data_IF_441447403008
#
_entry.id   IF_441447403008
#
_cell.length_a   1.000
_cell.length_b   1.000
_cell.length_c   1.000
_cell.angle_alpha   90.00
_cell.angle_beta   90.00
_cell.angle_gamma   90.00
#
_symmetry.space_group_name_H-M   'P 1'
#
loop_
_entity.id
_entity.type
_entity.pdbx_description
1 polymer ?
#
# COMPACT_ATOMS: atom_id res chain seq x y z
N UNK A 1 -51.59 56.08 39.46
CA UNK A 1 -51.66 55.45 39.13
C UNK A 1 -50.63 54.71 38.18
N UNK A 2 -50.14 53.18 38.30
CA UNK A 2 -49.37 52.52 37.49
C UNK A 2 -48.18 53.19 37.13
N UNK A 3 -46.79 52.64 37.89
CA UNK A 3 -46.34 51.36 38.10
C UNK A 3 -46.16 50.58 37.52
N UNK A 4 -45.08 50.12 36.67
CA UNK A 4 -44.85 49.35 36.03
C UNK A 4 -43.05 48.98 36.23
N UNK A 5 -42.31 48.14 36.94
CA UNK A 5 -41.16 47.47 37.15
C UNK A 5 -40.20 47.75 36.71
N UNK A 6 -38.95 48.19 37.24
CA UNK A 6 -37.58 48.13 36.62
C UNK A 6 -37.14 46.93 36.76
N UNK A 7 -37.40 45.56 36.97
CA UNK A 7 -36.83 44.68 37.42
C UNK A 7 -36.86 43.19 36.31
N UNK A 8 -36.39 43.34 35.43
CA UNK A 8 -36.73 42.36 34.26
C UNK A 8 -35.65 42.46 33.43
N UNK A 9 -34.20 43.09 33.56
CA UNK A 9 -33.40 43.36 32.61
C UNK A 9 -31.87 42.70 32.78
N UNK A 10 -31.69 42.35 33.76
CA UNK A 10 -30.82 41.37 33.99
C UNK A 10 -30.52 39.99 34.65
N UNK A 11 -31.48 39.30 33.31
CA UNK A 11 -31.77 38.03 32.94
C UNK A 11 -31.62 37.55 32.07
N UNK A 12 -30.91 36.67 31.35
CA UNK A 12 -30.52 36.84 29.76
C UNK A 12 -29.40 37.36 29.16
N UNK A 13 -28.23 37.42 29.60
CA UNK A 13 -27.18 37.23 28.73
C UNK A 13 -25.86 36.84 29.32
N UNK A 14 -26.28 35.66 30.08
CA UNK A 14 -24.94 34.41 30.62
C UNK A 14 -25.26 32.89 30.04
N UNK A 15 -25.37 33.07 28.52
CA UNK A 15 -25.42 31.66 27.90
C UNK A 15 -24.86 32.50 26.66
N UNK A 16 -24.11 32.40 26.33
CA UNK A 16 -22.83 32.63 25.19
C UNK A 16 -21.31 32.40 25.28
N UNK A 17 -21.13 31.74 26.63
CA UNK A 17 -19.64 31.64 26.68
C UNK A 17 -19.46 30.13 26.58
N UNK A 18 -20.49 29.09 26.87
CA UNK A 18 -20.09 27.98 26.54
C UNK A 18 -20.51 26.70 25.89
N UNK A 19 -20.31 27.34 24.66
CA UNK A 19 -20.61 26.60 23.55
C UNK A 19 -19.20 26.24 22.27
N UNK A 20 -17.92 26.96 22.98
CA UNK A 20 -16.68 26.76 22.52
C UNK A 20 -15.99 25.89 22.93
N UNK A 21 -16.46 24.82 24.20
CA UNK A 21 -15.38 23.83 24.52
C UNK A 21 -15.49 22.73 24.59
N UNK A 22 -15.91 21.62 23.68
CA UNK A 22 -16.37 20.70 23.17
C UNK A 22 -16.07 20.26 21.95
N UNK A 23 -15.19 20.51 21.31
CA UNK A 23 -14.35 19.28 20.16
C UNK A 23 -13.29 19.47 19.97
N UNK A 24 -12.85 19.51 21.25
CA UNK A 24 -11.58 18.42 21.08
C UNK A 24 -12.43 16.73 21.24
N UNK A 25 -12.64 16.56 20.27
CA UNK A 25 -12.97 15.08 19.39
C UNK A 25 -11.19 14.79 20.09
N UNK A 26 -10.81 13.87 21.04
CA UNK A 26 -9.63 13.14 20.81
C UNK A 26 -9.83 11.82 19.37
N UNK A 27 -9.46 12.72 18.55
CA UNK A 27 -9.20 11.34 17.38
C UNK A 27 -8.79 10.42 17.81
N UNK A 28 -9.32 9.32 18.25
CA UNK A 28 -9.00 8.01 18.81
C UNK A 28 -8.71 7.81 16.88
N UNK A 29 -7.05 7.65 16.78
CA UNK A 29 -6.68 7.23 15.00
C UNK A 29 -6.84 5.74 16.24
N UNK A 30 -7.63 5.07 15.74
CA UNK A 30 -7.44 3.69 15.40
C UNK A 30 -6.46 2.92 14.60
N UNK A 31 -5.55 2.28 15.63
CA UNK A 31 -4.01 2.20 15.42
C UNK A 31 -4.29 1.04 13.70
N UNK A 32 -3.89 1.48 12.72
CA UNK A 32 -4.79 0.72 11.72
C UNK A 32 -3.75 -0.63 11.31
N UNK A 33 -4.32 -1.49 11.31
CA UNK A 33 -3.72 -2.84 10.50
C UNK A 33 -3.08 -2.71 9.34
N UNK A 34 -1.21 -2.58 9.79
CA UNK A 34 -0.96 -2.55 8.19
C UNK A 34 -1.17 -3.60 7.00
N UNK A 35 -1.52 -3.46 6.62
CA UNK A 35 -1.97 -3.98 5.10
C UNK A 35 -0.94 -4.26 3.82
N UNK A 36 0.01 -3.26 3.95
CA UNK A 36 1.15 -3.16 2.93
C UNK A 36 2.60 -2.69 3.63
N UNK A 37 4.02 -3.67 3.14
CA UNK A 37 4.87 -2.75 3.83
C UNK A 37 5.75 -2.49 2.36
N UNK A 38 5.74 -1.30 1.76
CA UNK A 38 6.42 -0.81 0.54
C UNK A 38 8.13 -0.15 1.09
N UNK A 39 9.27 -0.88 0.11
CA UNK A 39 10.35 -1.19 0.34
C UNK A 39 10.79 0.14 -0.64
N UNK A 40 11.16 1.28 -0.66
CA UNK A 40 11.77 2.32 -1.39
C UNK A 40 13.08 3.05 -1.06
N UNK A 41 13.45 4.02 -2.43
CA UNK A 41 14.45 4.48 -2.05
C UNK A 41 14.76 5.44 -0.47
N UNK A 42 15.56 5.80 -0.27
CA UNK A 42 15.81 6.49 0.97
C UNK A 42 14.79 7.93 0.20
N UNK A 43 15.20 8.25 -0.76
CA UNK A 43 14.75 9.62 -1.62
C UNK A 43 14.51 9.09 -2.76
N UNK A 44 13.25 9.96 -2.62
CA UNK A 44 12.53 10.00 -3.83
C UNK A 44 11.47 8.57 -3.74
N UNK A 45 11.06 7.75 -4.79
CA UNK A 45 10.57 6.65 -5.34
C UNK A 45 9.28 6.73 -6.22
N UNK A 46 8.40 5.90 -6.25
CA UNK A 46 7.48 5.87 -7.33
C UNK A 46 6.23 6.25 -6.49
N UNK A 47 5.90 6.34 -5.75
CA UNK A 47 4.87 6.39 -4.86
C UNK A 47 5.57 8.06 -3.47
N UNK A 48 5.16 9.09 -4.03
CA UNK A 48 5.16 10.23 -3.25
C UNK A 48 5.25 9.84 -1.68
N UNK A 49 5.62 10.69 -0.79
CA UNK A 49 5.17 10.83 0.68
C UNK A 49 3.92 11.45 1.20
N UNK A 50 3.24 12.29 0.25
CA UNK A 50 1.97 12.99 0.32
C UNK A 50 1.25 12.47 0.39
N UNK A 51 1.02 11.03 -1.38
CA UNK A 51 0.13 10.25 -0.84
C UNK A 51 0.29 8.94 -0.56
N UNK A 52 1.65 8.58 0.19
CA UNK A 52 1.78 7.46 1.46
C UNK A 52 0.91 8.05 2.54
N UNK A 53 1.29 9.15 2.85
CA UNK A 53 0.44 9.96 4.36
C UNK A 53 -0.88 9.68 4.59
N UNK A 54 -1.86 9.38 3.68
CA UNK A 54 -2.69 8.94 3.54
C UNK A 54 -3.07 7.78 4.01
N UNK A 55 -2.32 6.87 3.57
CA UNK A 55 -2.32 5.07 3.93
C UNK A 55 -1.82 5.14 4.65
N UNK A 56 -2.52 5.41 5.91
CA UNK A 56 -1.27 4.74 7.11
C UNK A 56 -1.45 2.84 7.26
N UNK A 57 -1.75 2.31 6.74
CA UNK A 57 -2.33 0.87 6.46
C UNK A 57 -0.85 0.36 5.82
N UNK A 58 -0.38 1.30 4.92
CA UNK A 58 1.14 0.74 3.96
C UNK A 58 2.25 1.64 4.65
N UNK A 59 2.69 0.85 5.04
CA UNK A 59 4.21 0.78 5.62
C UNK A 59 5.47 1.24 4.87
N UNK A 60 5.98 2.46 5.26
CA UNK A 60 7.29 2.73 3.44
C UNK A 60 8.33 2.31 4.82
N UNK A 61 9.52 1.61 4.46
CA UNK A 61 10.78 1.21 4.70
C UNK A 61 11.97 1.35 3.46
N UNK A 62 13.08 1.44 3.92
CA UNK A 62 14.06 1.73 3.13
C UNK A 62 15.27 0.81 2.92
N UNK A 63 14.85 0.14 3.99
CA UNK A 63 15.65 -1.41 4.14
C UNK A 63 15.00 -3.07 4.30
N UNK A 64 15.56 -3.80 3.34
CA UNK A 64 15.29 -4.93 3.16
C UNK A 64 15.19 -5.59 4.71
N UNK A 65 15.90 -5.47 6.24
CA UNK A 65 16.51 -5.53 7.09
C UNK A 65 14.60 -4.87 7.72
N UNK A 66 14.18 -3.68 7.68
CA UNK A 66 13.13 -3.75 8.19
C UNK A 66 12.15 -4.15 7.33
N UNK A 67 11.69 -4.22 6.41
CA UNK A 67 10.86 -5.07 5.38
C UNK A 67 10.36 -6.59 6.45
N UNK A 68 11.45 -7.41 6.30
CA UNK A 68 11.75 -8.63 7.05
C UNK A 68 10.89 -8.39 8.57
N UNK A 69 11.41 -7.44 9.11
CA UNK A 69 11.02 -7.20 10.74
C UNK A 69 9.57 -7.27 10.58
N UNK A 70 8.64 -6.60 9.43
CA UNK A 70 7.40 -5.80 9.26
C UNK A 70 6.61 -6.75 8.85
N UNK A 71 6.99 -7.77 7.58
CA UNK A 71 6.20 -8.64 6.88
C UNK A 71 5.41 -9.36 8.04
N UNK A 72 4.06 -9.43 7.74
CA UNK A 72 2.92 -10.66 8.45
C UNK A 72 1.70 -11.43 7.73
N UNK A 73 1.33 -12.73 7.53
CA UNK A 73 0.78 -13.54 7.27
C UNK A 73 -0.25 -12.35 6.33
N UNK A 74 -0.70 -11.39 6.51
CA UNK A 74 -1.82 -10.58 5.98
C UNK A 74 -1.56 -9.31 5.53
N UNK A 75 0.23 -9.29 4.88
CA UNK A 75 -0.01 -8.03 4.41
C UNK A 75 0.53 -8.25 2.96
N UNK A 76 0.68 -7.08 1.87
CA UNK A 76 1.32 -6.98 0.58
C UNK A 76 2.97 -6.83 0.89
N UNK A 77 3.68 -7.48 -0.05
CA UNK A 77 4.96 -6.89 -0.22
C UNK A 77 4.92 -5.75 -1.42
N UNK A 78 5.37 -4.31 -1.57
CA UNK A 78 6.15 -3.69 -2.43
C UNK A 78 6.69 -3.41 -2.57
N UNK A 79 7.09 -2.94 -3.76
CA UNK A 79 8.87 -3.11 -4.18
C UNK A 79 8.96 -2.02 -5.31
N UNK A 80 9.66 -0.78 -4.59
CA UNK A 80 10.37 0.52 -6.13
C UNK A 80 10.84 0.15 -7.01
N UNK A 81 10.60 0.35 -8.16
CA UNK A 81 11.68 -0.59 -9.50
C UNK A 81 12.92 0.44 -8.82
N UNK A 82 13.40 1.46 -8.02
CA UNK A 82 14.52 1.69 -7.54
C UNK A 82 15.22 1.15 -6.24
N UNK A 83 14.81 0.60 -6.15
CA UNK A 83 14.79 -0.95 -4.42
C UNK A 83 14.72 -2.21 -5.14
N UNK A 84 14.51 -2.88 -6.00
CA UNK A 84 14.94 -4.02 -6.65
C UNK A 84 15.94 -4.97 -6.34
N UNK A 85 17.14 -3.98 -6.15
CA UNK A 85 18.43 -4.25 -5.85
C UNK A 85 18.71 -4.56 -4.31
N UNK A 86 18.10 -4.08 -3.45
CA UNK A 86 17.86 -3.81 -2.31
C UNK A 86 17.23 -5.20 -1.48
N UNK A 87 16.34 -6.26 -2.75
CA UNK A 87 15.80 -7.57 -2.18
C UNK A 87 16.90 -8.56 -2.50
N UNK A 88 16.78 -9.31 -1.72
CA UNK A 88 17.19 -10.89 -1.82
C UNK A 88 16.06 -11.39 -2.34
N UNK A 89 16.42 -12.14 -3.40
CA UNK A 89 15.43 -12.97 -4.06
C UNK A 89 15.17 -14.53 -3.76
N UNK A 90 15.97 -14.87 -3.15
CA UNK A 90 15.65 -16.16 -2.23
C UNK A 90 14.66 -16.09 -1.07
N UNK A 91 14.56 -15.12 -0.43
CA UNK A 91 13.80 -14.86 0.68
C UNK A 91 12.54 -14.13 -0.50
N UNK A 92 12.32 -13.32 -1.06
CA UNK A 92 11.21 -12.79 -2.15
C UNK A 92 10.25 -14.22 -2.48
N UNK A 93 11.09 -15.23 -3.14
CA UNK A 93 10.47 -16.35 -3.67
C UNK A 93 9.76 -17.24 -2.22
N UNK A 94 10.44 -17.56 -1.36
CA UNK A 94 9.78 -17.86 -0.36
C UNK A 94 8.79 -16.97 0.09
N UNK A 95 8.63 -15.78 0.25
CA UNK A 95 7.47 -15.06 0.48
C UNK A 95 6.62 -15.41 -0.40
N UNK A 96 6.56 -15.31 -1.49
CA UNK A 96 5.63 -15.36 -2.52
C UNK A 96 5.15 -16.79 -2.65
N UNK A 97 5.75 -17.99 -2.32
CA UNK A 97 5.42 -19.05 -1.91
C UNK A 97 4.01 -19.17 -0.73
N UNK A 98 4.34 -18.24 0.14
CA UNK A 98 3.39 -17.88 1.20
C UNK A 98 2.31 -17.35 0.86
N UNK A 99 1.67 -17.22 -0.09
CA UNK A 99 1.09 -16.34 -1.08
C UNK A 99 0.97 -15.09 -0.42
N UNK A 100 2.04 -14.46 -0.75
CA UNK A 100 1.96 -12.72 -0.45
C UNK A 100 1.88 -12.34 -1.88
N UNK A 101 0.87 -11.40 -2.10
CA UNK A 101 0.98 -10.65 -3.32
C UNK A 101 2.28 -9.50 -2.86
N UNK A 102 2.42 -10.03 -4.53
CA UNK A 102 4.06 -9.00 -4.48
C UNK A 102 3.37 -8.01 -5.56
N UNK A 103 3.96 -6.32 -5.31
CA UNK A 103 3.70 -5.45 -6.30
C UNK A 103 4.96 -5.00 -6.71
N UNK A 104 5.63 -5.02 -8.02
CA UNK A 104 6.81 -4.10 -8.78
C UNK A 104 5.88 -2.93 -8.75
N UNK A 105 6.51 -1.49 -7.74
CA UNK A 105 6.15 -0.23 -8.36
C UNK A 105 6.94 0.34 -9.29
N UNK A 106 6.58 0.81 -10.95
CA UNK A 106 7.60 1.71 -11.24
C UNK A 106 7.35 1.09 -13.25
N UNK A 107 7.17 -0.62 -13.17
CA UNK A 107 7.72 -1.19 -13.99
C UNK A 107 5.86 -2.04 -14.37
N UNK A 108 5.29 -1.62 -15.87
CA UNK A 108 3.83 -2.51 -15.95
C UNK A 108 4.19 -3.45 -16.69
N UNK A 109 5.00 -3.91 -17.35
CA UNK A 109 5.49 -5.72 -17.47
C UNK A 109 5.71 -6.78 -16.51
N UNK A 110 4.75 -7.63 -16.56
CA UNK A 110 4.75 -8.47 -14.73
C UNK A 110 5.50 -9.84 -15.52
N UNK A 111 6.23 -9.87 -16.71
CA UNK A 111 7.54 -10.83 -17.20
C UNK A 111 9.15 -10.07 -16.73
N UNK A 112 9.04 -8.78 -17.06
CA UNK A 112 10.10 -8.16 -16.92
C UNK A 112 10.19 -7.80 -15.29
N UNK A 113 8.92 -7.67 -14.58
CA UNK A 113 9.48 -7.32 -13.09
C UNK A 113 9.24 -9.20 -12.00
N UNK A 114 8.97 -9.64 -12.51
CA UNK A 114 8.85 -11.12 -12.16
C UNK A 114 9.43 -11.80 -12.59
N UNK A 115 9.83 -12.35 -13.36
CA UNK A 115 10.85 -13.00 -14.06
C UNK A 115 12.46 -12.57 -14.01
N UNK A 116 12.51 -11.13 -14.43
CA UNK A 116 14.27 -10.83 -15.27
C UNK A 116 14.40 -9.48 -13.78
N UNK A 117 13.83 -8.86 -13.43
CA UNK A 117 13.87 -8.22 -11.86
C UNK A 117 13.96 -8.69 -10.73
N UNK A 118 12.73 -9.14 -10.22
CA UNK A 118 12.46 -9.70 -8.78
C UNK A 118 12.80 -11.35 -8.96
N UNK A 119 12.78 -12.26 -10.02
CA UNK A 119 12.82 -13.75 -10.10
C UNK A 119 12.32 -14.07 -9.19
N UNK A 120 10.97 -14.19 -8.68
CA UNK A 120 10.41 -14.68 -7.13
C UNK A 120 9.19 -15.93 -7.25
N UNK A 121 9.02 -16.02 -8.91
CA UNK A 121 8.00 -16.64 -8.85
C UNK A 121 8.60 -17.53 -9.96
N UNK A 122 9.61 -18.41 -9.98
CA UNK A 122 10.56 -18.86 -10.60
C UNK A 122 10.11 -18.69 -12.58
N UNK A 123 9.25 -18.24 -12.95
CA UNK A 123 8.85 -18.03 -14.50
C UNK A 123 9.99 -18.35 -15.41
N UNK A 124 9.86 -19.28 -16.28
CA UNK A 124 10.44 -19.38 -17.24
C UNK A 124 10.31 -19.01 -18.36
N UNK A 125 10.90 -18.41 -19.42
CA UNK A 125 10.37 -18.63 -21.23
C UNK A 125 11.84 -18.28 -22.02
N UNK A 126 11.55 -17.76 -23.26
CA UNK A 126 12.59 -17.36 -24.09
C UNK A 126 13.37 -16.38 -23.63
N UNK A 127 14.19 -16.16 -24.13
CA UNK A 127 15.44 -14.40 -23.62
C UNK A 127 14.55 -13.48 -24.31
N UNK A 128 14.24 -12.34 -23.89
CA UNK A 128 13.89 -10.97 -23.91
C UNK A 128 15.01 -10.28 -24.00
N UNK A 129 14.94 -9.25 -25.72
CA UNK A 129 15.54 -7.91 -25.77
C UNK A 129 15.18 -7.33 -24.78
N UNK A 130 15.11 -6.65 -23.92
CA UNK A 130 14.52 -5.64 -23.10
C UNK A 130 14.69 -4.33 -23.51
N UNK A 131 16.10 -4.26 -24.05
CA UNK A 131 16.44 -2.57 -25.06
C UNK A 131 15.41 -2.26 -25.72
N UNK A 132 14.82 -3.46 -26.70
CA UNK A 132 14.08 -3.13 -27.89
C UNK A 132 12.41 -3.10 -27.69
N UNK A 133 12.46 -3.29 -25.78
CA UNK A 133 10.71 -3.18 -25.34
C UNK A 133 10.37 -1.70 -24.64
N UNK A 134 9.34 -1.42 -24.96
CA UNK A 134 9.01 0.15 -24.09
C UNK A 134 8.20 -0.58 -23.14
N UNK A 135 9.05 -0.30 -21.82
CA UNK A 135 9.07 -0.56 -20.32
C UNK A 135 7.89 1.03 -20.12
N UNK A 136 7.01 1.00 -19.91
CA UNK A 136 6.23 2.27 -19.69
C UNK A 136 5.87 2.40 -18.19
N UNK A 137 5.50 3.54 -17.97
CA UNK A 137 5.39 3.67 -15.72
C UNK A 137 3.69 3.13 -15.99
N UNK A 138 3.98 2.38 -14.66
CA UNK A 138 2.77 1.68 -14.01
C UNK A 138 3.30 0.84 -12.93
N UNK A 139 2.53 -0.08 -12.47
CA UNK A 139 2.60 -1.60 -11.57
C UNK A 139 2.68 -2.39 -12.22
N UNK A 140 3.29 -3.68 -11.58
CA UNK A 140 2.68 -5.11 -11.86
C UNK A 140 2.69 -5.97 -10.25
N UNK A 141 1.61 -7.14 -10.94
CA UNK A 141 1.01 -7.45 -9.16
C UNK A 141 1.10 -9.18 -9.60
N UNK A 142 2.10 -9.67 -8.88
CA UNK A 142 2.44 -10.80 -9.01
C UNK A 142 1.64 -11.59 -7.40
N UNK A 143 0.97 -13.05 -7.63
CA UNK A 143 0.27 -13.96 -6.16
C UNK A 143 0.41 -15.37 -7.18
N UNK A 144 0.83 -16.36 -6.12
CA UNK A 144 0.86 -17.83 -6.31
C UNK A 144 -1.21 -17.89 -6.21
N UNK A 145 -1.53 -18.28 -6.91
CA UNK A 145 -3.04 -18.93 -6.97
C UNK A 145 -2.72 -20.33 -6.09
N UNK A 146 -2.31 -21.05 -6.58
CA UNK A 146 -2.37 -22.73 -6.55
C UNK A 146 -0.95 -23.41 -6.49
N UNK A 147 -0.60 -24.10 -5.75
CA UNK A 147 0.55 -24.86 -5.65
C UNK A 147 0.17 -25.93 -5.03
N UNK A 148 0.86 -26.81 -5.95
CA UNK A 148 0.96 -28.50 -5.51
C UNK A 148 2.42 -28.73 -5.67
N UNK A 149 2.44 -30.12 -5.50
CA UNK A 149 3.80 -30.66 -5.84
C UNK A 149 4.29 -30.83 -7.03
N UNK A 150 3.16 -31.00 -7.87
CA UNK A 150 3.15 -31.38 -9.76
C UNK A 150 3.26 -29.32 -10.05
N UNK A 151 2.35 -28.72 -9.68
CA UNK A 151 1.92 -27.73 -10.38
C UNK A 151 1.73 -26.16 -9.71
N UNK A 152 2.14 -25.34 -10.50
CA UNK A 152 2.11 -24.10 -9.46
C UNK A 152 1.64 -22.93 -10.81
N UNK A 153 0.14 -22.26 -10.11
CA UNK A 153 -0.16 -21.28 -11.17
C UNK A 153 -0.35 -19.88 -10.18
N UNK A 154 0.47 -18.37 -11.16
CA UNK A 154 0.77 -17.11 -10.42
C UNK A 154 -0.50 -16.31 -11.70
N UNK A 155 -0.72 -15.32 -10.45
CA UNK A 155 -1.54 -14.47 -10.96
C UNK A 155 -0.42 -13.00 -11.36
N UNK A 156 -0.82 -13.03 -12.38
CA UNK A 156 0.36 -12.35 -12.77
C UNK A 156 -0.59 -11.12 -13.83
N UNK A 157 -0.74 -9.89 -13.25
CA UNK A 157 -1.24 -8.58 -13.67
C UNK A 157 -0.70 -7.11 -13.60
N UNK A 158 -0.86 -6.71 -15.33
CA UNK A 158 -0.54 -4.85 -15.13
C UNK A 158 -0.93 -4.18 -15.35
N UNK A 159 -0.90 -3.03 -14.90
CA UNK A 159 -1.50 -1.86 -14.59
C UNK A 159 -0.95 -0.87 -15.00
N UNK A 160 -1.04 0.18 -16.56
CA UNK A 160 -0.88 1.06 -17.24
C UNK A 160 -1.49 1.70 -16.79
N UNK A 161 -1.14 2.45 -15.25
CA UNK A 161 -1.65 4.07 -14.92
C UNK A 161 -0.25 4.45 -14.13
N UNK A 162 -0.63 5.57 -13.96
CA UNK A 162 0.49 5.85 -12.83
C UNK A 162 0.10 5.86 -11.63
N UNK A 163 1.61 4.87 -10.58
CA UNK A 163 1.04 4.06 -9.66
C UNK A 163 0.59 5.07 -8.28
N UNK A 164 -0.34 4.77 -8.07
CA UNK A 164 -1.07 5.64 -6.80
C UNK A 164 -1.07 4.82 -5.21
N UNK A 165 -0.87 5.10 -4.11
CA UNK A 165 -1.26 4.31 -3.12
C UNK A 165 -2.50 3.40 -3.24
N UNK A 166 -3.96 3.93 -3.31
CA UNK A 166 -4.94 3.70 -3.21
C UNK A 166 -5.09 2.57 -4.31
N UNK A 167 -4.53 2.62 -5.41
CA UNK A 167 -4.82 1.45 -6.49
C UNK A 167 -4.16 0.54 -5.95
N UNK A 168 -3.44 0.74 -5.45
CA UNK A 168 -2.51 -0.60 -5.47
C UNK A 168 -2.98 -1.14 -4.10
N UNK A 169 -3.11 -0.22 -2.88
CA UNK A 169 -3.79 -1.18 -1.44
C UNK A 169 -4.78 -1.57 -1.96
N UNK A 170 -6.07 -0.95 -3.34
CA UNK A 170 -7.18 -1.83 -3.19
C UNK A 170 -7.10 -3.13 -4.16
N UNK A 171 -6.00 -3.32 -5.03
CA UNK A 171 -6.02 -4.56 -5.40
C UNK A 171 -5.61 -5.31 -4.29
N UNK A 172 -4.45 -5.03 -4.00
CA UNK A 172 -3.45 -6.07 -2.66
C UNK A 172 -4.43 -6.58 -2.02
N UNK A 173 -5.35 -5.72 -1.42
CA UNK A 173 -6.66 -5.56 -0.52
C UNK A 173 -7.38 -7.39 -0.98
N UNK A 174 -8.05 -7.29 -2.43
CA UNK A 174 -8.54 -7.83 -2.56
C UNK A 174 -7.86 -9.75 -2.73
N UNK A 175 -6.37 -9.59 -3.08
CA UNK A 175 -5.61 -10.58 -2.95
C UNK A 175 -5.50 -11.38 -1.90
N UNK A 176 -5.33 -10.30 -0.98
CA UNK A 176 -5.39 -10.94 0.27
C UNK A 176 -6.54 -11.06 1.08
N UNK A 177 -7.74 -10.93 0.74
CA UNK A 177 -9.15 -11.72 0.62
C UNK A 177 -9.31 -12.70 -0.10
N UNK A 178 -8.18 -13.46 -0.58
CA UNK A 178 -7.87 -14.12 -1.39
C UNK A 178 -9.23 -14.44 -3.10
N UNK A 179 -9.62 -13.43 -3.36
CA UNK A 179 -10.26 -12.72 -4.65
C UNK A 179 -9.34 -12.69 -5.29
N UNK A 180 -9.87 -12.58 -6.97
CA UNK A 180 -8.78 -12.28 -8.08
C UNK A 180 -9.18 -10.76 -8.33
N UNK A 181 -8.78 -9.49 -8.50
CA UNK A 181 -9.17 -7.96 -8.63
C UNK A 181 -9.16 -8.48 -10.53
N UNK A 182 -10.79 -8.05 -10.87
CA UNK A 182 -11.02 -7.70 -12.21
C UNK A 182 -10.25 -6.82 -12.83
#
# INVERSE_FOLDING_TARGET
>A
MNLIKKDKLAFIIIIVVALASSFTGCYHKEKSTVKAIYLSPKEGGQLTKEDLDKYPEVLRVTSQKEMKALVTKNTAIWIDKDSVNLVDSDWLSEQAKNKFPIVLVGYNDPIYSFRDKLSCFNIKGPYIDWSKQKLEPGFSVGMFKEQTAEESSVFLKKYDMVPDTKQILSITNILLDGKLPQ
#
